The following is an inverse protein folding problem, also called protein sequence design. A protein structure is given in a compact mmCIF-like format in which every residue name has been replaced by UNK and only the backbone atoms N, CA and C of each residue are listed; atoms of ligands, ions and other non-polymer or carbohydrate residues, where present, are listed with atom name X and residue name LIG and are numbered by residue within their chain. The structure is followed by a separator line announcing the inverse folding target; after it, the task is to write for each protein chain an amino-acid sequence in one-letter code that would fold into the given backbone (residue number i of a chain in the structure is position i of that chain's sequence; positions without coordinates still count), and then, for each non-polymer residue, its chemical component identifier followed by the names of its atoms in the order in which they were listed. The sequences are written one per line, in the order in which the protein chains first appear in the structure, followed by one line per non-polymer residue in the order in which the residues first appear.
data_IF_083090051742
#
_entry.id   IF_083090051742
#
_cell.length_a   1.000
_cell.length_b   1.000
_cell.length_c   1.000
_cell.angle_alpha   90.00
_cell.angle_beta   90.00
_cell.angle_gamma   90.00
#
_symmetry.space_group_name_H-M   'P 1'
#
loop_
_entity.id
_entity.type
_entity.pdbx_description
1 polymer ?
#
# COMPACT_ATOMS: atom_id res chain seq x y z
N UNK A 1 49.46 27.00 25.36
CA UNK A 1 48.35 28.14 24.57
C UNK A 1 47.63 26.68 23.51
N UNK A 2 48.61 25.47 22.85
CA UNK A 2 47.50 24.69 21.85
C UNK A 2 46.72 23.92 22.90
N UNK A 3 46.31 23.45 23.83
CA UNK A 3 45.58 22.16 24.76
C UNK A 3 44.05 23.49 24.70
N UNK A 4 43.96 24.40 25.34
CA UNK A 4 43.01 24.98 25.09
C UNK A 4 41.66 25.06 23.85
N UNK A 5 42.89 25.50 22.70
CA UNK A 5 41.94 25.56 21.75
C UNK A 5 41.51 23.94 21.48
N UNK A 6 41.99 23.16 21.82
CA UNK A 6 41.90 22.16 21.46
C UNK A 6 40.33 21.19 21.92
N UNK A 7 40.72 21.94 23.55
CA UNK A 7 39.34 21.29 24.11
C UNK A 7 37.98 22.54 24.14
N UNK A 8 37.94 23.48 23.26
CA UNK A 8 37.16 24.87 22.99
C UNK A 8 36.36 24.39 21.47
N UNK A 9 37.20 23.53 20.88
CA UNK A 9 36.44 22.96 19.37
C UNK A 9 35.67 21.85 19.58
N UNK A 10 36.28 20.87 20.09
CA UNK A 10 35.72 19.38 21.36
C UNK A 10 34.13 19.80 21.55
N UNK A 11 34.21 20.76 22.50
CA UNK A 11 33.00 21.34 23.18
C UNK A 11 31.99 22.26 22.22
N UNK A 12 32.44 22.49 21.41
CA UNK A 12 31.31 23.34 20.73
C UNK A 12 30.97 22.22 19.46
N UNK A 13 31.93 21.18 19.15
CA UNK A 13 31.49 20.02 18.07
C UNK A 13 30.13 19.02 19.45
N UNK A 14 30.78 18.91 20.28
CA UNK A 14 29.87 18.30 20.88
C UNK A 14 28.52 18.83 21.58
N UNK A 15 28.68 19.81 21.62
CA UNK A 15 27.48 21.16 21.67
C UNK A 15 26.35 21.05 20.17
N UNK A 16 27.11 20.97 19.14
CA UNK A 16 26.70 21.13 17.49
C UNK A 16 26.04 19.75 17.13
N UNK A 17 26.97 18.68 18.07
CA UNK A 17 26.29 17.23 17.63
C UNK A 17 24.91 16.95 18.71
N UNK A 18 24.97 17.68 19.64
CA UNK A 18 23.89 17.38 20.59
C UNK A 18 22.83 18.01 20.23
N UNK A 19 23.45 19.58 19.32
CA UNK A 19 21.82 20.56 19.36
C UNK A 19 20.89 19.43 17.82
N UNK A 20 22.37 19.08 16.59
CA UNK A 20 21.59 18.03 15.51
C UNK A 20 21.28 17.06 16.23
N UNK A 21 21.12 15.97 17.52
CA UNK A 21 20.62 15.25 18.34
C UNK A 21 19.32 15.73 18.91
N UNK A 22 19.25 16.98 18.95
CA UNK A 22 17.99 17.89 19.97
C UNK A 22 16.75 17.73 18.46
N UNK A 23 17.65 18.61 17.72
CA UNK A 23 16.73 18.38 16.58
C UNK A 23 16.58 17.28 15.96
N UNK A 24 16.77 15.84 15.95
CA UNK A 24 16.22 14.55 15.80
C UNK A 24 14.94 14.49 16.39
N UNK A 25 14.59 15.00 16.91
CA UNK A 25 13.48 14.87 18.28
C UNK A 25 12.33 15.32 17.70
N UNK A 26 12.44 16.17 16.60
CA UNK A 26 10.84 16.79 15.60
C UNK A 26 11.00 15.82 14.62
N UNK A 27 11.06 14.43 14.14
CA UNK A 27 10.36 13.84 12.76
C UNK A 27 8.95 14.15 12.39
N UNK A 28 8.75 14.86 12.03
CA UNK A 28 7.77 15.47 11.56
C UNK A 28 6.80 14.71 10.71
N UNK A 29 5.34 14.18 11.79
CA UNK A 29 4.41 13.11 11.10
C UNK A 29 4.28 13.28 9.60
N UNK A 30 5.21 12.75 8.78
CA UNK A 30 5.18 12.91 7.09
C UNK A 30 3.94 11.59 6.69
N UNK A 31 2.69 12.81 6.67
CA UNK A 31 1.46 12.13 6.23
C UNK A 31 1.66 12.62 4.87
N UNK A 32 2.13 11.56 3.65
CA UNK A 32 1.39 11.86 1.99
C UNK A 32 -0.26 11.13 2.32
N UNK A 33 -0.58 12.06 1.88
CA UNK A 33 -2.48 11.92 1.52
C UNK A 33 -2.61 12.27 0.75
N UNK A 34 -3.24 10.76 -0.52
CA UNK A 34 -3.50 10.56 -1.80
C UNK A 34 -4.65 11.12 -1.66
N UNK A 35 -5.29 11.82 -3.13
CA UNK A 35 -6.83 12.36 -2.79
C UNK A 35 -7.63 11.97 -3.88
N UNK A 36 -7.05 11.38 -4.80
CA UNK A 36 -7.75 10.71 -6.02
C UNK A 36 -6.82 9.68 -6.77
N UNK A 37 -7.86 8.60 -7.29
CA UNK A 37 -6.93 7.43 -7.96
C UNK A 37 -5.86 6.74 -7.27
N UNK A 38 -5.61 5.69 -7.92
CA UNK A 38 -4.45 5.07 -7.57
C UNK A 38 -3.12 5.43 -7.66
N UNK A 39 -2.62 5.88 -6.07
CA UNK A 39 -1.68 6.41 -6.35
C UNK A 39 -0.43 5.30 -6.00
N UNK A 40 1.32 4.93 -5.70
CA UNK A 40 2.34 4.54 -5.25
C UNK A 40 2.92 4.81 -4.11
N UNK A 41 2.83 4.38 -3.21
CA UNK A 41 3.92 5.01 -1.89
C UNK A 41 5.05 3.79 -2.24
N UNK A 42 6.07 4.23 -1.45
CA UNK A 42 7.34 3.67 -1.57
C UNK A 42 7.90 3.93 -0.09
N UNK A 43 7.90 2.82 1.00
CA UNK A 43 8.64 3.47 2.26
C UNK A 43 9.92 3.11 2.16
N UNK A 44 10.45 3.78 2.66
CA UNK A 44 11.69 4.46 2.92
C UNK A 44 12.85 3.94 4.13
N UNK A 45 11.79 3.47 5.30
CA UNK A 45 12.63 3.50 6.87
C UNK A 45 11.55 2.39 6.95
N UNK A 46 11.93 1.43 7.72
CA UNK A 46 11.41 0.09 8.90
C UNK A 46 11.11 0.99 9.85
N UNK A 47 9.52 0.47 10.10
CA UNK A 47 9.10 1.14 11.14
C UNK A 47 7.25 0.99 11.75
N UNK A 48 6.82 1.48 12.49
CA UNK A 48 5.57 1.53 12.49
C UNK A 48 4.52 2.24 12.03
N UNK A 49 3.92 2.32 11.02
CA UNK A 49 3.07 3.24 10.04
C UNK A 49 2.00 2.71 10.72
N UNK A 50 1.11 4.17 10.84
CA UNK A 50 -0.50 4.66 10.74
C UNK A 50 -1.31 4.89 9.52
N UNK A 51 -2.09 3.76 9.05
CA UNK A 51 -2.89 3.85 7.77
C UNK A 51 -4.38 4.16 8.31
N UNK A 52 -4.80 5.63 7.65
CA UNK A 52 -6.35 5.75 7.84
C UNK A 52 -6.90 5.95 6.43
N UNK A 53 -7.91 5.30 6.02
CA UNK A 53 -8.58 5.11 5.34
C UNK A 53 -10.02 5.60 5.48
N UNK A 54 -10.80 6.32 4.43
CA UNK A 54 -12.01 6.60 4.56
C UNK A 54 -12.77 6.01 2.84
N UNK A 55 -13.84 5.37 2.82
CA UNK A 55 -14.41 5.43 1.72
C UNK A 55 -15.39 6.57 1.68
N UNK A 56 -15.55 6.71 0.15
CA UNK A 56 -16.39 7.20 -0.37
C UNK A 56 -17.53 7.78 -0.01
N UNK A 57 -18.54 8.88 -0.27
CA UNK A 57 -19.66 9.32 0.17
C UNK A 57 -20.61 8.99 -0.87
N UNK A 58 -22.06 8.49 -0.57
CA UNK A 58 -23.02 8.19 -1.75
C UNK A 58 -23.41 9.03 -2.47
N UNK A 59 -24.20 9.40 -3.67
CA UNK A 59 -24.41 9.98 -4.13
C UNK A 59 -25.80 10.47 -3.72
N UNK A 60 -26.17 11.86 -3.97
CA UNK A 60 -27.70 12.32 -3.86
C UNK A 60 -28.45 12.34 -4.68
N UNK A 61 -29.93 12.45 -4.62
CA UNK A 61 -30.89 12.49 -5.42
C UNK A 61 -31.70 13.80 -4.95
N UNK A 62 -32.60 14.03 -5.99
CA UNK A 62 -33.14 15.29 -5.48
C UNK A 62 -34.60 15.89 -6.07
N UNK A 63 -35.10 14.37 -6.11
CA UNK A 63 -36.28 14.20 -6.33
C UNK A 63 -37.71 15.21 -5.33
N UNK A 64 -37.98 16.51 -5.69
CA UNK A 64 -38.52 16.86 -5.37
C UNK A 64 -38.52 17.78 -3.66
N UNK A 65 -38.89 19.62 -3.88
CA UNK A 65 -38.32 19.75 -2.58
C UNK A 65 -39.03 19.53 -1.28
N UNK A 66 -38.28 19.67 -0.40
CA UNK A 66 -38.03 20.23 0.73
C UNK A 66 -37.24 19.89 1.85
N UNK A 67 -35.84 18.52 1.25
CA UNK A 67 -34.86 17.99 2.27
C UNK A 67 -33.80 17.28 1.40
N UNK A 68 -32.09 17.75 1.67
CA UNK A 68 -31.63 17.02 0.37
C UNK A 68 -31.76 15.80 0.55
N UNK A 69 -31.73 14.98 -0.36
CA UNK A 69 -31.74 13.49 -0.17
C UNK A 69 -30.14 12.74 -0.31
N UNK A 70 -29.60 12.42 1.01
CA UNK A 70 -28.52 12.40 1.02
C UNK A 70 -28.00 10.98 1.03
N UNK A 71 -27.03 10.81 0.21
CA UNK A 71 -25.82 9.43 0.19
C UNK A 71 -25.49 9.17 1.59
N UNK A 72 -25.08 8.26 1.89
CA UNK A 72 -24.29 7.97 3.12
C UNK A 72 -23.36 8.43 2.88
N UNK A 73 -22.29 8.34 4.51
CA UNK A 73 -20.96 8.78 4.37
C UNK A 73 -20.59 7.21 4.07
N UNK A 74 -18.61 7.21 3.14
CA UNK A 74 -18.20 6.54 3.48
C UNK A 74 -17.68 6.21 5.13
N UNK A 75 -17.02 4.72 5.49
CA UNK A 75 -16.61 4.61 6.76
C UNK A 75 -15.52 4.94 6.81
N UNK A 76 -14.51 5.14 7.99
CA UNK A 76 -13.22 5.54 8.43
C UNK A 76 -12.63 4.30 9.12
N UNK A 77 -11.60 3.69 8.92
CA UNK A 77 -10.91 2.95 9.27
C UNK A 77 -9.39 3.45 9.14
N UNK A 78 -8.83 2.82 10.81
CA UNK A 78 -7.08 3.27 10.91
C UNK A 78 -6.74 2.16 11.66
N UNK A 79 -5.41 1.49 11.05
CA UNK A 79 -4.60 0.57 12.05
C UNK A 79 -2.95 0.78 11.50
N UNK A 80 -2.26 0.05 12.91
CA UNK A 80 -1.06 0.56 12.97
C UNK A 80 -0.77 -0.91 12.05
N UNK A 81 0.58 -0.74 11.17
CA UNK A 81 1.16 -2.09 10.43
C UNK A 81 2.71 -1.66 10.34
N UNK A 82 3.41 -2.42 10.88
CA UNK A 82 4.79 -2.90 10.80
C UNK A 82 5.47 -2.78 9.51
N UNK A 83 5.91 -1.74 8.30
CA UNK A 83 6.16 -1.84 7.28
C UNK A 83 7.94 -1.52 7.21
N UNK A 84 8.45 -2.02 6.53
CA UNK A 84 10.20 -2.27 5.97
C UNK A 84 10.56 -1.38 4.71
N UNK A 85 11.22 -1.05 4.68
CA UNK A 85 12.21 0.32 3.66
C UNK A 85 12.11 -0.84 2.53
N UNK A 86 11.75 -0.59 1.66
CA UNK A 86 11.51 -1.28 -0.02
C UNK A 86 10.24 -1.61 -0.29
N UNK A 87 9.19 -1.76 0.82
CA UNK A 87 7.92 -2.12 0.84
C UNK A 87 7.31 -0.71 -0.33
N UNK A 88 6.29 -1.54 -0.99
CA UNK A 88 5.30 -0.64 -2.02
C UNK A 88 4.00 -0.92 -1.49
N UNK A 89 3.15 0.55 -1.24
CA UNK A 89 1.81 0.53 -0.73
C UNK A 89 1.36 0.85 -2.31
N UNK A 90 0.39 0.06 -2.83
CA UNK A 90 -0.49 0.76 -3.97
C UNK A 90 -2.01 1.27 -2.82
N UNK A 91 -1.81 2.79 -3.13
CA UNK A 91 -2.92 3.31 -2.00
C UNK A 91 -4.42 3.85 -3.15
N UNK A 92 -5.52 3.18 -2.95
CA UNK A 92 -6.53 2.94 -3.62
C UNK A 92 -7.69 3.91 -3.02
N UNK A 93 -7.82 5.21 -4.01
CA UNK A 93 -9.08 5.89 -3.17
C UNK A 93 -10.42 6.08 -3.87
N UNK A 94 -11.78 5.69 -3.30
CA UNK A 94 -12.80 5.50 -3.52
C UNK A 94 -12.88 7.08 -4.16
N UNK A 95 -14.01 6.70 -5.56
CA UNK A 95 -14.44 8.16 -6.04
C UNK A 95 -16.16 8.45 -5.20
N UNK A 96 -16.55 9.29 -4.69
CA UNK A 96 -18.29 9.94 -4.33
C UNK A 96 -19.01 8.98 -5.51
N UNK A 97 -20.02 8.99 -4.93
CA UNK A 97 -21.17 8.61 -5.92
C UNK A 97 -21.78 9.51 -6.67
N UNK A 98 -22.18 9.14 -7.91
CA UNK A 98 -22.66 10.54 -9.26
C UNK A 98 -24.40 10.58 -8.47
N UNK A 99 -24.68 12.11 -7.71
CA UNK A 99 -25.45 12.55 -7.57
C UNK A 99 -26.45 12.91 -9.22
N UNK A 100 -28.22 12.49 -8.94
CA UNK A 100 -29.24 12.86 -9.40
C UNK A 100 -29.96 13.86 -9.03
N UNK A 101 -30.72 13.96 -10.03
CA UNK A 101 -32.22 14.97 -9.94
C UNK A 101 -33.50 13.42 -9.01
N UNK A 102 -32.88 12.08 -9.20
CA UNK A 102 -33.67 11.02 -9.03
C UNK A 102 -33.07 10.12 -7.55
N UNK A 103 -31.84 9.67 -8.00
CA UNK A 103 -31.74 8.27 -7.10
C UNK A 103 -29.98 9.07 -6.96
N UNK A 104 -29.14 8.55 -5.72
CA UNK A 104 -27.56 8.73 -5.69
C UNK A 104 -27.22 7.34 -6.27
N UNK A 105 -26.06 6.89 -6.99
CA UNK A 105 -25.37 6.12 -7.07
C UNK A 105 -24.50 5.62 -6.06
N UNK A 106 -24.15 5.04 -5.60
CA UNK A 106 -23.19 4.05 -4.58
C UNK A 106 -21.59 4.74 -4.30
N UNK A 107 -21.02 5.06 -3.84
CA UNK A 107 -19.82 5.40 -3.57
C UNK A 107 -18.61 3.88 -3.61
N UNK A 108 -17.31 4.26 -4.23
CA UNK A 108 -16.43 3.08 -4.22
C UNK A 108 -15.27 2.70 -3.03
N UNK A 109 -15.15 2.28 -2.49
CA UNK A 109 -14.49 1.70 -1.15
C UNK A 109 -13.01 2.14 -1.39
N UNK A 110 -11.83 2.86 -0.52
CA UNK A 110 -10.65 2.98 -0.01
C UNK A 110 -10.00 1.76 0.29
N UNK A 111 -8.83 1.65 -0.34
CA UNK A 111 -7.93 0.47 0.04
C UNK A 111 -6.48 0.76 -0.13
N UNK A 112 -5.65 -0.58 1.03
CA UNK A 112 -4.08 -0.25 0.97
C UNK A 112 -3.57 -1.21 1.11
N UNK A 113 -2.91 -1.78 -0.24
CA UNK A 113 -2.11 -2.77 -0.71
C UNK A 113 -0.73 -3.03 -0.42
N UNK A 114 -0.40 -4.36 0.40
CA UNK A 114 1.10 -4.04 0.05
C UNK A 114 1.83 -4.79 -0.87
N UNK A 115 2.73 -4.72 -1.37
CA UNK A 115 4.03 -5.42 -2.60
C UNK A 115 4.98 -5.52 -1.27
N UNK A 116 5.23 -6.38 -0.74
CA UNK A 116 6.76 -7.25 -0.54
C UNK A 116 7.42 -8.12 -1.33
N UNK A 117 8.43 -8.08 -2.12
CA UNK A 117 9.36 -9.38 -2.20
C UNK A 117 8.42 -9.67 -3.50
N UNK A 118 7.57 -8.98 -4.36
CA UNK A 118 6.50 -9.62 -5.23
C UNK A 118 4.99 -10.16 -4.46
N UNK A 119 4.96 -10.07 -3.52
CA UNK A 119 3.90 -10.74 -3.23
C UNK A 119 2.94 -9.85 -2.59
N UNK A 120 1.64 -9.24 -2.91
CA UNK A 120 0.81 -8.38 -2.86
C UNK A 120 -0.50 -9.11 -1.45
N UNK A 121 -0.37 -8.27 -0.55
CA UNK A 121 -1.34 -8.30 0.70
C UNK A 121 -2.18 -7.21 0.94
N UNK A 122 -3.79 -7.44 0.81
CA UNK A 122 -4.67 -6.66 1.34
C UNK A 122 -4.29 -6.01 3.14
N UNK A 123 -3.95 -5.00 3.45
CA UNK A 123 -3.75 -4.07 4.64
C UNK A 123 -5.15 -3.93 5.29
N UNK A 124 -5.47 -2.78 4.48
CA UNK A 124 -6.97 -2.23 5.49
C UNK A 124 -7.61 -1.81 3.66
N UNK A 125 -9.09 -1.87 4.06
CA UNK A 125 -10.29 -1.44 3.32
C UNK A 125 -11.18 -0.56 4.21
N UNK A 126 -11.98 1.03 3.95
CA UNK A 126 -12.69 1.48 4.05
C UNK A 126 -13.58 1.13 3.04
N UNK A 127 -15.01 0.89 3.79
CA UNK A 127 -16.19 0.74 2.84
C UNK A 127 -16.98 1.79 2.16
N UNK A 128 -18.11 2.14 1.37
CA UNK A 128 -17.84 3.21 1.16
C UNK A 128 -19.81 3.57 1.33
N UNK A 129 -20.03 4.51 1.22
CA UNK A 129 -21.69 4.65 1.34
C UNK A 129 -22.52 4.42 0.34
N UNK A 130 -23.85 3.95 0.73
CA UNK A 130 -24.74 4.13 -0.28
C UNK A 130 -25.13 5.14 -0.87
N UNK A 131 -26.03 5.27 -2.16
CA UNK A 131 -26.87 6.35 -3.10
C UNK A 131 -28.25 6.19 -2.38
N UNK A 132 -28.51 7.75 -2.35
CA UNK A 132 -30.24 7.91 -2.10
C UNK A 132 -31.28 7.30 -2.52
N UNK A 133 -32.21 6.84 -2.21
CA UNK A 133 -33.51 6.39 -2.93
C UNK A 133 -34.22 7.54 -3.53
N UNK A 134 -34.87 7.51 -3.86
CA UNK A 134 -35.95 8.41 -4.79
C UNK A 134 -37.25 8.99 -4.10
N UNK A 135 -38.06 8.45 -2.75
CA UNK A 135 -38.70 8.54 -2.06
C UNK A 135 -38.71 8.82 -0.65
N UNK A 136 -39.60 9.41 0.58
CA UNK A 136 -39.36 10.36 1.81
C UNK A 136 -39.17 9.41 2.07
N UNK A 137 -38.08 9.63 3.29
CA UNK A 137 -37.04 8.78 4.30
C UNK A 137 -35.95 7.44 3.79
N UNK A 138 -35.57 7.70 2.42
CA UNK A 138 -35.28 6.67 1.78
C UNK A 138 -33.14 7.11 1.38
N UNK A 139 -32.60 7.53 2.72
CA UNK A 139 -31.27 7.87 2.40
C UNK A 139 -30.26 7.06 2.38
N UNK A 140 -29.12 6.73 1.78
CA UNK A 140 -28.63 6.13 1.58
C UNK A 140 -28.18 5.76 2.84
N UNK A 141 -27.49 4.43 2.88
CA UNK A 141 -26.92 3.82 4.05
C UNK A 141 -25.68 4.19 4.48
N UNK A 142 -24.94 4.25 5.47
CA UNK A 142 -23.55 4.74 5.71
C UNK A 142 -22.67 3.29 5.56
N UNK A 143 -21.30 3.52 5.08
CA UNK A 143 -19.98 2.34 4.73
C UNK A 143 -20.01 1.40 6.42
N UNK A 144 -19.86 0.24 6.03
CA UNK A 144 -19.43 -0.34 7.67
C UNK A 144 -18.38 0.12 8.09
N UNK A 145 -17.74 0.12 9.40
CA UNK A 145 -16.30 0.38 9.35
C UNK A 145 -15.73 -1.57 10.00
N UNK A 146 -17.01 -2.46 10.54
CA UNK A 146 -16.96 -3.60 10.65
C UNK A 146 -16.01 -4.31 9.55
N UNK A 147 -15.57 -5.42 10.04
CA UNK A 147 -14.82 -6.58 8.97
C UNK A 147 -15.79 -6.95 8.50
N UNK A 148 -16.18 -7.21 7.05
CA UNK A 148 -17.11 -7.87 6.54
C UNK A 148 -17.05 -8.87 5.56
N UNK A 149 -17.39 -9.40 5.10
CA UNK A 149 -17.29 -11.06 3.97
C UNK A 149 -16.72 -10.32 2.64
N UNK A 150 -15.71 -10.88 2.06
CA UNK A 150 -14.98 -10.84 0.71
C UNK A 150 -16.70 -11.08 -0.46
N UNK A 151 -16.99 -9.83 -1.06
CA UNK A 151 -17.93 -10.55 -1.84
C UNK A 151 -18.84 -8.86 -2.87
N UNK A 152 -19.52 -8.88 -3.62
CA UNK A 152 -20.14 -7.94 -4.39
C UNK A 152 -21.25 -7.60 -3.66
N UNK A 153 -21.80 -6.73 -3.23
CA UNK A 153 -23.43 -6.91 -2.83
C UNK A 153 -24.25 -7.13 -4.48
N UNK A 154 -25.56 -7.84 -3.67
CA UNK A 154 -27.19 -8.05 -4.04
C UNK A 154 -27.51 -6.81 -5.64
N UNK A 155 -28.02 -7.04 -6.36
CA UNK A 155 -28.72 -5.74 -7.22
C UNK A 155 -30.09 -6.17 -6.65
N UNK A 156 -30.34 -5.05 -6.76
CA UNK A 156 -31.95 -4.95 -6.82
C UNK A 156 -32.66 -4.02 -7.57
N UNK A 157 -33.43 -3.08 -7.81
CA UNK A 157 -34.14 -2.16 -8.20
C UNK A 157 -32.77 -1.36 -9.08
N UNK A 158 -31.77 -0.79 -8.10
CA UNK A 158 -30.66 -0.46 -8.49
C UNK A 158 -29.14 -1.29 -8.72
N UNK A 159 -27.75 -1.03 -8.73
CA UNK A 159 -27.15 -1.60 -8.90
C UNK A 159 -26.13 -2.22 -7.63
N UNK A 160 -25.92 -3.15 -7.43
CA UNK A 160 -24.89 -3.34 -5.90
C UNK A 160 -23.93 -2.92 -5.71
N UNK A 161 -23.11 -2.83 -4.95
CA UNK A 161 -21.31 -2.36 -5.06
C UNK A 161 -20.83 -3.55 -5.27
N UNK A 162 -19.30 -3.15 -5.64
CA UNK A 162 -18.45 -4.24 -5.96
C UNK A 162 -17.43 -4.82 -4.46
N UNK A 163 -16.92 -5.97 -4.58
CA UNK A 163 -15.90 -6.51 -3.35
C UNK A 163 -14.71 -6.71 -3.42
N UNK A 164 -14.11 -7.09 -2.69
CA UNK A 164 -12.71 -7.94 -3.26
C UNK A 164 -13.26 -9.03 -4.03
N UNK A 165 -12.75 -9.30 -5.16
CA UNK A 165 -12.69 -9.89 -6.25
C UNK A 165 -14.39 -10.68 -6.80
N UNK A 166 -14.90 -9.60 -6.52
CA UNK A 166 -16.44 -10.00 -6.95
C UNK A 166 -17.19 -8.63 -7.56
N UNK A 167 -17.98 -8.07 -8.56
CA UNK A 167 -18.75 -7.80 -8.69
C UNK A 167 -19.87 -7.13 -8.20
N UNK A 168 -20.88 -6.22 -8.19
CA UNK A 168 -21.80 -6.18 -7.72
C UNK A 168 -23.00 -6.49 -8.81
N UNK A 169 -24.12 -7.10 -8.27
CA UNK A 169 -25.26 -7.57 -9.07
C UNK A 169 -25.99 -6.40 -9.63
N UNK A 170 -26.50 -7.04 -10.61
CA UNK A 170 -27.39 -5.66 -11.67
C UNK A 170 -28.48 -5.60 -11.32
N UNK A 171 -29.06 -4.37 -11.27
CA UNK A 171 -30.19 -3.33 -11.00
C UNK A 171 -31.50 -4.09 -12.08
N UNK A 172 -32.69 -4.61 -11.65
CA UNK A 172 -33.59 -4.62 -12.19
C UNK A 172 -34.07 -3.59 -13.65
N UNK A 173 -33.80 -1.92 -13.16
CA UNK A 173 -33.76 -0.69 -13.50
C UNK A 173 -32.94 -0.76 -14.43
N UNK A 174 -32.09 -1.65 -14.99
CA UNK A 174 -31.23 -1.67 -16.10
C UNK A 174 -29.94 -0.55 -15.58
N UNK A 175 -30.01 -0.59 -14.20
CA UNK A 175 -28.41 -0.10 -14.07
C UNK A 175 -27.62 -1.20 -13.78
N UNK A 176 -26.18 -0.91 -14.00
CA UNK A 176 -25.45 -2.40 -13.20
C UNK A 176 -24.84 -1.89 -11.99
N UNK A 177 -24.22 -3.36 -11.41
CA UNK A 177 -23.40 -3.12 -10.09
C UNK A 177 -21.98 -2.66 -10.27
N UNK A 178 -21.23 -2.38 -9.63
CA UNK A 178 -19.90 -2.03 -9.10
C UNK A 178 -18.63 -3.15 -9.64
N UNK A 179 -17.86 -2.94 -10.36
CA UNK A 179 -16.90 -3.40 -10.39
C UNK A 179 -16.28 -4.08 -9.16
N UNK A 180 -15.53 -5.20 -9.38
CA UNK A 180 -14.78 -5.89 -7.83
C UNK A 180 -13.36 -5.02 -8.30
N UNK A 181 -12.79 -4.71 -6.27
CA UNK A 181 -11.69 -4.45 -6.58
C UNK A 181 -10.76 -6.03 -6.74
N UNK A 182 -9.57 -5.98 -6.93
CA UNK A 182 -8.40 -6.84 -6.44
C UNK A 182 -6.80 -6.36 -6.16
N UNK A 183 -6.75 -7.77 -5.64
CA UNK A 183 -4.75 -7.26 -5.21
C UNK A 183 -4.12 -6.39 -6.30
N UNK A 184 -4.67 -6.81 -7.77
CA UNK A 184 -3.28 -6.31 -8.67
C UNK A 184 -3.83 -5.05 -9.38
N UNK A 185 -5.36 -4.65 -9.61
CA UNK A 185 -5.67 -2.91 -10.20
C UNK A 185 -5.74 -2.18 -9.18
N UNK A 186 -6.12 -3.02 -7.70
CA UNK A 186 -6.68 -1.77 -6.64
C UNK A 186 -8.25 -1.86 -6.69
N UNK A 187 -8.48 -1.14 -8.03
CA UNK A 187 -10.06 -0.68 -8.48
C UNK A 187 -10.76 -1.01 -9.13
N UNK A 188 -11.70 -1.17 -8.94
CA UNK A 188 -12.75 -1.59 -9.95
C UNK A 188 -14.00 -0.17 -10.44
N UNK A 189 -14.55 -0.32 -11.56
CA UNK A 189 -15.20 0.03 -11.79
C UNK A 189 -16.48 0.87 -11.19
N UNK A 190 -17.04 2.10 -11.58
CA UNK A 190 -18.49 2.48 -10.96
C UNK A 190 -19.55 1.98 -11.57
N UNK A 191 -21.13 1.41 -11.52
CA UNK A 191 -21.68 0.72 -12.34
C UNK A 191 -22.39 2.10 -12.85
N UNK A 192 -23.14 1.75 -14.01
CA UNK A 192 -23.73 2.52 -14.84
C UNK A 192 -24.62 2.82 -14.29
N UNK A 193 -25.68 3.83 -14.22
CA UNK A 193 -26.78 4.39 -14.09
C UNK A 193 -27.92 3.91 -14.86
N UNK A 194 -28.98 3.39 -14.27
CA UNK A 194 -30.51 3.01 -14.98
C UNK A 194 -31.57 4.31 -14.95
N UNK A 195 -31.94 3.44 -16.28
CA UNK A 195 -33.10 4.29 -17.23
C UNK A 195 -32.59 5.91 -17.27
N UNK A 196 -31.52 6.00 -17.44
CA UNK A 196 -30.69 7.77 -17.66
C UNK A 196 -30.68 8.79 -16.83
N UNK A 197 -31.78 8.66 -15.60
CA UNK A 197 -31.70 9.49 -14.47
C UNK A 197 -31.11 9.51 -13.30
N UNK A 198 -30.80 8.02 -12.87
CA UNK A 198 -30.12 7.65 -11.69
C UNK A 198 -28.59 8.05 -11.86
N UNK A 199 -27.85 8.36 -10.08
CA UNK A 199 -26.33 8.49 -10.17
C UNK A 199 -25.31 7.65 -10.92
N UNK A 200 -24.66 7.26 -11.50
CA UNK A 200 -23.43 6.83 -11.38
C UNK A 200 -22.92 6.25 -10.47
N UNK A 201 -22.19 5.20 -10.52
CA UNK A 201 -21.60 4.31 -9.00
C UNK A 201 -20.03 5.07 -8.97
N UNK A 202 -19.36 5.28 -7.77
CA UNK A 202 -17.91 6.21 -7.85
C UNK A 202 -17.02 4.91 -7.92
N UNK A 203 -15.27 5.01 -8.83
CA UNK A 203 -14.72 3.90 -8.58
C UNK A 203 -14.15 3.81 -7.70
N UNK A 204 -13.25 2.46 -7.37
CA UNK A 204 -12.67 2.43 -5.95
C UNK A 204 -12.35 0.83 -5.63
N UNK A 205 -11.53 0.76 -4.58
CA UNK A 205 -11.76 -1.15 -4.25
C UNK A 205 -12.84 -1.59 -3.91
N UNK A 206 -13.18 -2.14 -4.49
CA UNK A 206 -14.78 -2.44 -4.55
C UNK A 206 -15.77 -0.95 -5.33
N UNK A 207 -15.95 -0.36 -6.37
CA UNK A 207 -16.76 0.28 -7.37
C UNK A 207 -18.54 0.15 -6.38
N UNK A 208 -19.22 1.40 -6.70
CA UNK A 208 -20.04 1.49 -6.21
C UNK A 208 -21.19 0.98 -7.42
N UNK A 209 -22.41 0.62 -6.92
CA UNK A 209 -23.36 0.53 -8.32
C UNK A 209 -24.29 1.66 -8.62
N UNK A 210 -24.88 1.92 -9.62
CA UNK A 210 -25.36 2.81 -10.01
C UNK A 210 -26.74 2.72 -9.49
N UNK A 211 -27.31 3.99 -9.22
CA UNK A 211 -28.72 4.11 -9.07
C UNK A 211 -29.67 3.84 -9.94
N UNK A 212 -30.76 3.51 -9.63
CA UNK A 212 -32.03 3.44 -10.61
C UNK A 212 -32.91 4.25 -11.10
N UNK A 213 -33.26 4.71 -11.95
CA UNK A 213 -34.38 6.08 -12.33
C UNK A 213 -35.77 5.64 -12.20
N UNK A 214 -36.65 5.91 -12.51
CA UNK A 214 -37.91 5.58 -12.38
C UNK A 214 -38.93 5.55 -11.26
N UNK A 215 -38.21 6.05 -9.92
CA UNK A 215 -39.03 5.37 -8.99
C UNK A 215 -38.20 4.00 -8.24
N UNK A 216 -37.03 3.77 -8.93
CA UNK A 216 -36.10 2.79 -8.22
C UNK A 216 -35.28 3.20 -7.28
N UNK A 217 -34.23 2.27 -6.61
CA UNK A 217 -33.48 2.48 -5.36
C UNK A 217 -32.01 3.54 -5.54
N UNK A 218 -31.54 3.61 -4.71
CA UNK A 218 -30.43 4.32 -4.68
C UNK A 218 -29.29 2.91 -5.11
N UNK A 219 -28.11 3.08 -5.50
CA UNK A 219 -27.06 2.41 -5.28
C UNK A 219 -26.36 1.57 -4.67
N UNK A 220 -25.73 0.50 -4.35
CA UNK A 220 -24.83 -0.34 -3.30
C UNK A 220 -23.74 0.66 -3.34
N UNK A 221 -22.84 0.73 -1.70
CA UNK A 221 -21.21 1.14 -2.17
C UNK A 221 -20.46 0.14 -1.71
N UNK A 222 -19.56 0.63 -2.52
CA UNK A 222 -18.37 -0.77 -2.63
C UNK A 222 -17.65 -1.12 -1.32
N UNK A 223 -16.80 -1.79 -1.54
CA UNK A 223 -15.79 -1.82 -0.21
C UNK A 223 -15.08 -3.11 -0.77
N UNK A 224 -14.62 -3.96 1.02
CA UNK A 224 -14.36 -5.17 1.16
C UNK A 224 -15.56 -6.44 0.46
N UNK A 225 -16.60 -6.19 1.12
CA UNK A 225 -17.88 -6.56 0.76
C UNK A 225 -18.62 -5.05 0.30
N UNK A 226 -19.17 -5.21 -0.91
CA UNK A 226 -19.80 -4.74 -1.61
C UNK A 226 -21.67 -4.52 -0.80
N UNK A 227 -22.16 -3.23 -0.70
CA UNK A 227 -23.38 -2.78 0.07
C UNK A 227 -24.34 -3.28 -1.44
N UNK A 228 -26.03 -3.72 -0.76
CA UNK A 228 -26.81 -4.13 -2.02
C UNK A 228 -27.08 -2.90 -2.55
N UNK A 229 -28.28 -2.68 -3.62
CA UNK A 229 -28.58 -1.76 -4.16
C UNK A 229 -29.95 -1.90 -3.62
N UNK A 230 -30.88 -0.75 -3.54
CA UNK A 230 -32.29 -0.46 -3.32
C UNK A 230 -33.17 -0.61 -3.93
N UNK A 231 -34.28 -1.21 -3.62
CA UNK A 231 -35.40 -1.57 -4.03
C UNK A 231 -36.55 -0.70 -3.98
N UNK A 232 -36.17 0.51 -4.04
CA UNK A 232 -37.49 1.65 -4.09
C UNK A 232 -36.18 2.86 -2.57
N UNK A 233 -35.75 2.17 -1.93
CA UNK A 233 -35.04 2.91 -0.87
C UNK A 233 -33.66 3.62 -1.44
N UNK A 234 -32.83 4.00 -0.65
CA UNK A 234 -31.29 3.91 -0.49
C UNK A 234 -30.78 2.79 -0.40
N UNK A 235 -29.67 2.89 -1.29
CA UNK A 235 -28.58 1.52 -1.17
C UNK A 235 -27.87 1.56 -0.10
N UNK A 236 -27.70 0.16 0.28
CA UNK A 236 -26.71 -0.47 1.43
C UNK A 236 -25.38 0.45 1.58
N UNK A 237 -24.57 0.51 2.49
CA UNK A 237 -22.92 0.89 2.32
C UNK A 237 -22.32 -0.58 1.82
N UNK A 238 -20.62 -0.28 1.64
CA UNK A 238 -19.85 -1.30 1.57
C UNK A 238 -19.19 -1.28 2.78
N UNK A 239 -18.77 -2.85 3.33
CA UNK A 239 -18.19 -3.39 4.18
C UNK A 239 -16.77 -3.10 4.50
N UNK A 240 -15.66 -3.04 5.34
CA UNK A 240 -14.29 -2.63 5.74
C UNK A 240 -13.97 -3.94 6.00
N UNK A 241 -12.41 -3.88 5.78
CA UNK A 241 -11.62 -4.74 6.46
C UNK A 241 -10.09 -3.99 6.75
N UNK A 242 -9.77 -5.15 8.03
CA UNK A 242 -8.59 -5.01 8.28
C UNK A 242 -7.68 -6.18 8.64
N UNK A 243 -6.35 -6.07 8.31
CA UNK A 243 -5.55 -7.45 8.34
C UNK A 243 -5.25 -7.64 9.41
N UNK A 244 -4.98 -9.37 9.92
CA UNK A 244 -5.14 -9.76 11.43
C UNK A 244 -3.77 -9.45 11.71
N UNK A 245 -2.62 -8.56 10.86
CA UNK A 245 -1.47 -7.66 11.45
C UNK A 245 -1.57 -7.14 11.82
N UNK A 246 -2.84 -6.11 11.19
CA UNK A 246 -3.06 -4.60 11.96
C UNK A 246 -3.44 -5.07 13.24
N UNK A 247 -2.67 -3.74 14.26
CA UNK A 247 -2.47 -3.51 15.67
C UNK A 247 -3.43 -1.93 15.93
N UNK A 248 -3.70 -1.36 17.44
CA UNK A 248 -4.38 -0.03 17.33
C UNK A 248 -5.55 0.64 16.25
N UNK A 249 -6.44 -0.60 16.09
CA UNK A 249 -7.39 -0.21 15.03
C UNK A 249 -8.27 0.93 15.89
N UNK A 250 -9.17 2.05 14.92
CA UNK A 250 -9.84 2.61 15.22
C UNK A 250 -10.98 2.57 14.52
N UNK A 251 -12.20 2.09 14.44
CA UNK A 251 -13.23 2.12 13.48
C UNK A 251 -14.37 3.03 13.84
N UNK A 252 -14.58 3.65 12.36
CA UNK A 252 -16.21 4.84 12.63
C UNK A 252 -17.03 4.35 11.32
N UNK A 253 -18.02 4.46 11.83
CA UNK A 253 -19.34 3.85 10.99
C UNK A 253 -19.81 4.98 10.19
N UNK A 254 -20.13 4.99 8.56
CA UNK A 254 -20.55 6.21 7.79
C UNK A 254 -21.81 6.27 8.31
N UNK A 255 -22.20 7.27 8.44
CA UNK A 255 -23.56 7.80 8.85
C UNK A 255 -24.37 7.69 7.74
N UNK A 256 -25.89 6.98 7.59
CA UNK A 256 -26.69 7.10 6.68
C UNK A 256 -27.58 8.79 6.78
N UNK A 257 -27.02 8.91 5.07
CA UNK A 257 -27.56 10.41 4.84
C UNK A 257 -26.51 11.45 5.14
N UNK A 258 -25.62 10.86 5.71
CA UNK A 258 -24.07 11.67 6.29
C UNK A 258 -23.52 12.26 5.19
N UNK A 259 -23.84 11.83 3.71
CA UNK A 259 -23.03 12.24 2.74
C UNK A 259 -23.02 13.35 2.18
N UNK A 260 -21.73 13.86 1.93
CA UNK A 260 -21.25 15.04 1.80
C UNK A 260 -20.84 15.11 0.26
N UNK A 261 -20.75 14.48 -0.68
CA UNK A 261 -20.23 13.75 -2.10
C UNK A 261 -18.54 14.18 -1.79
N UNK A 262 -18.18 13.94 -0.75
CA UNK A 262 -16.81 13.65 -0.63
C UNK A 262 -16.13 12.16 -1.57
N UNK A 263 -14.79 12.54 -1.85
CA UNK A 263 -14.32 11.18 -2.29
C UNK A 263 -13.66 10.71 -1.29
N UNK A 264 -13.30 9.60 -0.91
CA UNK A 264 -12.29 8.95 -0.27
C UNK A 264 -11.16 9.29 0.04
N UNK A 265 -10.17 8.59 1.02
CA UNK A 265 -8.89 9.16 1.14
C UNK A 265 -8.30 7.79 1.85
N UNK A 266 -6.77 8.45 1.42
CA UNK A 266 -6.34 7.29 2.52
C UNK A 266 -4.57 8.25 2.64
N UNK A 267 -4.42 8.27 4.12
CA UNK A 267 -2.96 8.78 4.73
C UNK A 267 -2.70 7.84 5.39
N UNK A 268 -0.77 7.96 5.12
CA UNK A 268 0.02 6.79 5.51
C UNK A 268 0.95 7.85 6.65
N UNK A 269 0.84 7.59 7.63
CA UNK A 269 1.73 8.39 8.79
C UNK A 269 3.03 7.05 9.85
N UNK A 270 3.79 7.49 9.75
CA UNK A 270 5.30 7.07 10.54
C UNK A 270 5.19 7.15 11.73
N UNK A 271 4.82 6.70 12.74
CA UNK A 271 5.08 6.51 14.36
C UNK A 271 6.50 6.16 14.52
N UNK A 272 7.41 7.46 14.79
CA UNK A 272 8.48 7.48 15.19
C UNK A 272 9.42 6.38 14.97
N UNK A 273 10.20 6.78 14.17
CA UNK A 273 11.32 5.26 14.11
C UNK A 273 12.40 5.20 14.93
N UNK A 274 12.78 3.98 15.77
CA UNK A 274 13.78 4.14 16.65
C UNK A 274 14.95 3.98 15.81
N UNK A 275 16.07 5.20 15.66
CA UNK A 275 17.16 5.06 14.72
C UNK A 275 17.62 3.76 14.58
N UNK A 276 17.99 3.76 13.40
CA UNK A 276 18.86 2.51 13.00
C UNK A 276 20.05 2.84 13.63
N UNK A 277 20.44 1.32 14.33
CA UNK A 277 22.03 1.58 14.85
C UNK A 277 23.36 2.12 14.30
N UNK A 278 23.62 3.48 13.86
CA UNK A 278 24.81 3.44 13.43
C UNK A 278 25.83 2.45 13.02
N UNK A 279 26.26 1.99 12.11
CA UNK A 279 27.16 0.55 11.83
C UNK A 279 28.17 1.63 12.68
N UNK A 280 28.72 0.85 13.77
CA UNK A 280 30.10 0.46 14.40
C UNK A 280 31.04 0.84 13.44
N UNK A 281 32.18 1.74 13.08
CA UNK A 281 33.37 1.78 12.36
C UNK A 281 33.92 0.66 12.74
N UNK A 282 34.25 -0.65 11.87
CA UNK A 282 34.88 -1.79 12.42
C UNK A 282 36.41 -0.95 12.75
N UNK A 283 36.74 -1.49 13.67
CA UNK A 283 38.36 -1.44 13.84
C UNK A 283 39.23 -1.21 12.42
N UNK A 284 39.85 -0.49 11.58
CA UNK A 284 40.89 -1.04 10.53
C UNK A 284 41.85 -1.77 11.44
N UNK A 285 42.30 -2.56 10.72
CA UNK A 285 43.69 -3.78 11.26
C UNK A 285 44.78 -3.15 10.91
N UNK A 286 45.29 -2.93 12.40
CA UNK A 286 46.84 -2.54 12.07
C UNK A 286 47.83 -3.26 10.90
N UNK A 287 48.13 -2.60 10.62
CA UNK A 287 49.19 -3.20 9.36
C UNK A 287 50.43 -4.17 10.14
N UNK A 288 50.46 -5.28 9.89
CA UNK A 288 51.17 -6.24 10.15
C UNK A 288 52.74 -5.77 9.96
N UNK A 289 53.37 -5.52 10.48
CA UNK A 289 54.95 -5.14 10.02
C UNK A 289 55.95 -6.17 9.28
N UNK A 290 56.27 -5.66 8.12
CA UNK A 290 56.58 -6.92 7.09
C UNK A 290 57.99 -6.93 7.73
N UNK A 291 58.33 -8.64 7.55
CA UNK A 291 59.43 -8.90 7.78
C UNK A 291 60.77 -8.52 6.97
N UNK A 292 61.58 -7.79 8.03
CA UNK A 292 63.10 -7.21 7.47
C UNK A 292 64.02 -8.27 6.51
N UNK A 293 64.00 -8.34 5.20
CA UNK A 293 64.52 -9.12 4.15
C UNK A 293 66.10 -9.74 5.60
N UNK A 294 65.99 -10.65 5.25
CA UNK A 294 67.62 -11.42 5.91
C UNK A 294 68.48 -10.95 4.72
N UNK A 295 69.88 -10.00 5.57
CA UNK A 295 70.48 -10.29 4.07
C UNK A 295 71.36 -11.78 3.94
N UNK A 296 71.42 -11.57 2.27
CA UNK A 296 72.20 -13.03 1.78
C UNK A 296 73.49 -13.31 1.92
N UNK A 297 73.70 -14.46 2.18
CA UNK A 297 75.07 -14.37 2.56
C UNK A 297 76.21 -14.41 1.21
N UNK A 298 77.19 -14.42 1.35
CA UNK A 298 77.74 -13.72 -0.24
C UNK A 298 79.02 -15.16 -0.58
N UNK A 299 78.39 -15.26 -1.84
CA UNK A 299 78.85 -16.55 -2.13
C UNK A 299 80.62 -16.64 -2.02
N UNK A 300 81.21 -17.33 -1.31
CA UNK A 300 82.57 -17.59 -1.65
C UNK A 300 83.16 -18.22 -3.23
N UNK A 301 84.05 -17.60 -3.27
CA UNK A 301 85.12 -18.27 -4.54
C UNK A 301 86.16 -19.23 -4.62
N UNK A 302 85.96 -20.55 -4.51
CA UNK A 302 86.72 -21.48 -4.83
C UNK A 302 87.02 -22.49 -6.22
N UNK A 303 88.53 -22.09 -6.45
CA UNK A 303 88.83 -22.33 -7.58
C UNK A 303 89.16 -24.02 -7.41
N UNK A 304 89.22 -24.61 -8.86
CA UNK A 304 90.54 -25.46 -9.02
C UNK A 304 90.06 -27.24 -9.03
N UNK A 305 90.25 -27.46 -10.12
CA UNK A 305 91.37 -28.74 -11.10
C UNK A 305 90.00 -29.81 -10.95
N UNK A 306 90.94 -31.02 -11.94
CA UNK A 306 90.25 -31.45 -13.18
C UNK A 306 90.45 -32.93 -12.95
N UNK A 307 88.82 -32.96 -13.86
CA UNK A 307 89.19 -34.06 -14.99
C UNK A 307 89.18 -35.54 -14.53
N UNK A 308 88.14 -36.36 -14.77
CA UNK A 308 88.04 -38.16 -15.25
C UNK A 308 87.09 -38.35 -15.58
N UNK A 309 87.41 -38.76 -16.94
CA UNK A 309 86.16 -39.48 -17.94
C UNK A 309 86.63 -41.09 -17.68
N UNK A 310 85.28 -41.71 -17.38
CA UNK A 310 84.80 -43.04 -18.53
C UNK A 310 83.67 -43.58 -18.31
N UNK A 311 83.70 -44.33 -19.51
CA UNK A 311 82.73 -44.73 -20.65
C UNK A 311 82.07 -46.07 -19.77
N UNK A 312 80.61 -45.91 -20.05
CA UNK A 312 80.43 -47.42 -20.62
C UNK A 312 78.61 -47.48 -20.85
N UNK A 313 78.39 -47.14 -22.64
CA UNK A 313 77.35 -47.74 -22.86
C UNK A 313 76.35 -49.43 -22.84
N UNK A 314 75.91 -49.32 -23.34
CA UNK A 314 74.51 -48.98 -24.14
C UNK A 314 73.02 -49.85 -24.14
N UNK A 315 71.92 -49.32 -24.78
CA UNK A 315 70.84 -50.13 -24.66
C UNK A 315 69.92 -50.06 -23.60
N UNK A 316 68.56 -50.01 -23.95
CA UNK A 316 67.30 -50.18 -24.49
C UNK A 316 66.51 -49.74 -25.17
N UNK A 317 65.81 -50.15 -26.65
CA UNK A 317 64.94 -49.76 -26.94
C UNK A 317 63.28 -50.03 -26.04
N UNK A 318 62.73 -48.66 -26.78
CA UNK A 318 60.86 -49.12 -26.84
C UNK A 318 60.41 -47.77 -27.07
N UNK A 319 59.67 -47.78 -28.51
CA UNK A 319 58.44 -48.02 -29.39
C UNK A 319 57.34 -48.26 -28.40
N UNK A 320 56.43 -47.43 -28.79
CA UNK A 320 55.44 -47.33 -29.25
C UNK A 320 53.77 -47.27 -28.41
N UNK A 321 52.76 -46.48 -28.82
CA UNK A 321 51.25 -46.99 -28.28
C UNK A 321 50.79 -46.43 -27.23
N UNK A 322 49.42 -45.62 -27.88
CA UNK A 322 48.41 -44.87 -29.33
C UNK A 322 47.55 -43.99 -28.15
N UNK A 323 47.30 -43.64 -29.05
CA UNK A 323 45.65 -43.24 -29.97
C UNK A 323 44.75 -43.52 -29.19
N UNK A 324 43.46 -42.48 -29.13
CA UNK A 324 42.60 -42.32 -29.66
C UNK A 324 41.44 -41.27 -29.34
N UNK A 325 41.28 -40.00 -30.26
CA UNK A 325 40.17 -39.30 -30.16
C UNK A 325 38.96 -39.50 -29.68
N UNK A 326 38.09 -38.67 -29.31
CA UNK A 326 36.52 -38.51 -29.17
C UNK A 326 36.35 -36.74 -29.06
#
# INVERSE_FOLDING_TARGET
MRKLTMMKTNFTRMILAAAFCLLQFFAAAHATRAQFGNATQTITQTGNYRLTVRGGDGGNGSFSSSSSKKGGSGATVAAKFALQAGDTLTLVTGGAGGSSNETGGGSGGSAVILTRGGARTLLIVAGGGGGSGSDFDLIGGGGSSADGTAGGGTGSAAGGGGGLNASGGNGLGGSTGGGGGTLTNGGGSGGSRGGGFGGNGGFGFGGGGGGGGFGFGGGGGGGYGGGSGGGGGGGGGGSSFVAANGTDTARTDGAAGGGTNQNGSVSVSVLVTTPTPTPTPTPTPTPTPTPTPTPTPMPATCFGRPATITDNSPADRDSRLGFILG
#
